data_IF_767487629312
#
_entry.id   IF_767487629312
#
_cell.length_a   1.000
_cell.length_b   1.000
_cell.length_c   1.000
_cell.angle_alpha   90.00
_cell.angle_beta   90.00
_cell.angle_gamma   90.00
#
_symmetry.space_group_name_H-M   'P 1'
#
loop_
_entity.id
_entity.type
_entity.pdbx_description
1 polymer ?
#
# COMPACT_ATOMS: atom_id res chain seq x y z
N UNK A 1 -15.48 -5.39 5.62
CA UNK A 1 -14.41 -6.29 5.09
C UNK A 1 -13.33 -6.35 5.71
N UNK A 2 -12.86 -7.51 6.01
CA UNK A 2 -11.87 -7.72 7.51
C UNK A 2 -10.35 -8.01 6.18
N UNK A 3 -9.82 -7.17 6.84
CA UNK A 3 -8.15 -6.98 6.22
C UNK A 3 -7.07 -8.34 6.82
N UNK A 4 -7.16 -9.31 6.03
CA UNK A 4 -6.04 -10.41 6.62
C UNK A 4 -4.92 -9.88 5.77
N UNK A 5 -3.84 -10.19 7.09
CA UNK A 5 -2.39 -9.62 6.55
C UNK A 5 -1.57 -11.02 6.72
N UNK A 6 -1.41 -11.41 6.02
CA UNK A 6 -0.68 -12.52 5.93
C UNK A 6 0.78 -12.16 5.52
N UNK A 7 2.07 -12.14 6.35
CA UNK A 7 3.40 -11.90 6.25
C UNK A 7 3.22 -10.15 6.45
N UNK A 8 4.14 -9.19 6.04
CA UNK A 8 4.17 -8.43 6.09
C UNK A 8 3.55 -7.25 5.73
N UNK A 9 2.65 -7.00 4.81
CA UNK A 9 1.53 -6.58 4.07
C UNK A 9 0.79 -7.09 4.20
N UNK A 10 -0.68 -7.25 3.56
CA UNK A 10 -1.62 -7.61 3.31
C UNK A 10 -2.07 -7.40 1.70
N UNK A 11 -2.57 -9.01 1.09
CA UNK A 11 -3.00 -9.08 -0.05
C UNK A 11 -4.24 -7.97 -0.77
N UNK A 12 -4.49 -6.79 -1.12
CA UNK A 12 -4.78 -6.10 -1.80
C UNK A 12 -6.58 -7.03 -2.33
N UNK A 13 -7.78 -6.26 -1.35
CA UNK A 13 -8.84 -7.11 -1.31
C UNK A 13 -9.65 -7.46 -2.14
N UNK A 14 -9.22 -6.66 -3.16
CA UNK A 14 -9.91 -6.97 -4.84
C UNK A 14 -9.00 -8.15 -5.60
N UNK A 15 -7.87 -8.63 -5.11
CA UNK A 15 -7.53 -9.81 -5.54
C UNK A 15 -7.92 -10.99 -5.47
N UNK A 16 -9.24 -11.03 -5.41
CA UNK A 16 -10.09 -11.88 -5.11
C UNK A 16 -9.46 -14.10 -5.08
N UNK A 17 -8.52 -13.93 -6.41
CA UNK A 17 -8.00 -15.15 -6.59
C UNK A 17 -6.45 -15.50 -5.66
N UNK A 18 -6.18 -14.61 -4.81
CA UNK A 18 -5.06 -14.93 -3.87
C UNK A 18 -5.04 -14.48 -2.73
N UNK A 19 -6.13 -13.73 -1.89
CA UNK A 19 -6.44 -13.36 -0.88
C UNK A 19 -6.21 -14.00 0.04
N UNK A 20 -6.85 -15.19 -0.34
CA UNK A 20 -6.59 -16.34 1.60
C UNK A 20 -5.69 -17.65 0.52
N UNK A 21 -4.84 -17.53 -0.52
CA UNK A 21 -3.99 -18.19 -0.22
C UNK A 21 -2.32 -17.94 -0.92
N UNK A 22 -2.19 -16.71 -0.84
CA UNK A 22 -0.90 -16.08 -1.24
C UNK A 22 -0.78 -15.04 -0.27
N UNK A 23 0.52 -14.43 0.02
CA UNK A 23 1.16 -13.33 0.68
C UNK A 23 2.11 -12.33 -0.20
N UNK A 24 1.57 -10.83 0.21
CA UNK A 24 2.98 -10.02 -0.60
C UNK A 24 4.01 -10.50 -0.23
N UNK A 25 4.88 -10.46 -1.17
CA UNK A 25 6.40 -11.03 -1.13
C UNK A 25 6.90 -9.90 -0.60
N UNK A 26 8.25 -10.40 0.01
CA UNK A 26 9.33 -9.73 0.79
C UNK A 26 10.53 -10.19 0.43
N UNK A 27 11.27 -9.67 0.14
CA UNK A 27 12.99 -10.01 0.37
C UNK A 27 13.80 -9.10 1.16
N UNK A 28 15.00 -9.36 1.86
CA UNK A 28 15.61 -8.69 3.03
C UNK A 28 15.06 -7.49 3.52
N UNK A 29 14.41 -7.32 4.18
CA UNK A 29 13.31 -6.53 4.56
C UNK A 29 12.43 -5.30 3.74
N UNK A 30 13.00 -5.89 2.57
CA UNK A 30 12.02 -5.00 1.55
C UNK A 30 10.72 -5.63 0.66
N UNK A 31 9.25 -5.03 1.55
CA UNK A 31 8.31 -5.48 0.68
C UNK A 31 7.66 -5.15 -0.49
N UNK A 32 7.63 -5.64 -1.28
CA UNK A 32 6.87 -5.37 -2.73
C UNK A 32 5.10 -5.11 -2.81
N UNK A 33 5.19 -4.09 -2.29
CA UNK A 33 3.80 -3.26 -1.77
C UNK A 33 4.21 -1.93 -2.24
N UNK A 34 3.39 -1.03 -3.02
CA UNK A 34 3.40 0.30 -3.39
C UNK A 34 1.94 0.41 -3.58
N UNK A 35 1.67 1.64 -2.70
CA UNK A 35 0.23 2.59 -3.05
C UNK A 35 0.72 3.48 -3.40
N UNK A 36 0.40 4.34 -4.46
CA UNK A 36 0.94 5.25 -5.28
C UNK A 36 -0.10 6.51 -5.52
N UNK A 37 -0.13 7.79 -5.68
CA UNK A 37 -1.39 8.57 -5.86
C UNK A 37 -0.68 9.19 -6.85
N UNK A 38 -1.92 10.20 -7.83
CA UNK A 38 -1.40 11.67 -8.66
C UNK A 38 -3.20 12.63 -8.14
N UNK A 39 -2.42 13.16 -7.92
CA UNK A 39 -3.57 14.62 -7.54
C UNK A 39 -2.92 15.78 -8.90
N UNK A 40 -4.26 16.14 -9.38
CA UNK A 40 -3.82 16.99 -10.62
C UNK A 40 -5.13 18.10 -9.80
N UNK A 41 -4.79 19.04 -9.20
CA UNK A 41 -5.69 20.15 -8.51
C UNK A 41 -6.83 20.87 -9.85
N UNK A 42 -5.99 21.22 -11.03
CA UNK A 42 -6.69 22.11 -11.99
C UNK A 42 -7.63 21.31 -12.78
N UNK A 43 -7.84 19.71 -12.50
CA UNK A 43 -8.78 19.12 -13.21
C UNK A 43 -9.72 18.49 -12.04
N UNK A 44 -9.19 18.41 -11.15
CA UNK A 44 -10.04 17.31 -10.24
C UNK A 44 -9.51 16.19 -10.07
N UNK A 45 -8.58 15.46 -10.89
CA UNK A 45 -8.28 14.30 -11.12
C UNK A 45 -7.02 13.43 -10.09
N UNK A 46 -7.78 12.72 -8.68
CA UNK A 46 -7.50 12.01 -8.35
C UNK A 46 -7.33 10.27 -8.50
N UNK A 47 -6.22 9.88 -8.96
CA UNK A 47 -5.93 8.80 -9.43
C UNK A 47 -5.06 8.35 -8.25
N UNK A 48 -5.64 6.90 -8.20
CA UNK A 48 -5.07 5.85 -7.68
C UNK A 48 -4.15 4.77 -8.37
N UNK A 49 -2.69 4.43 -8.19
CA UNK A 49 -2.16 2.97 -8.90
C UNK A 49 -1.62 1.97 -7.35
N UNK A 50 -2.11 1.14 -6.96
CA UNK A 50 -1.37 -0.04 -6.80
C UNK A 50 -0.22 -0.96 -7.52
N UNK A 51 0.38 -1.63 -7.06
CA UNK A 51 1.67 -2.71 -7.52
C UNK A 51 1.46 -3.66 -6.41
N UNK A 52 1.41 -4.66 -6.47
CA UNK A 52 2.16 -6.02 -5.16
C UNK A 52 2.35 -7.23 -6.09
N UNK A 53 3.55 -7.33 -5.46
CA UNK A 53 4.45 -8.81 -5.69
C UNK A 53 4.04 -9.59 -4.97
N UNK A 54 3.27 -10.59 -5.72
CA UNK A 54 2.04 -11.89 -4.43
C UNK A 54 2.92 -12.92 -5.19
N UNK A 55 3.00 -13.98 -3.70
CA UNK A 55 3.99 -15.08 -3.77
C UNK A 55 2.88 -16.36 -2.87
N UNK A 56 2.35 -17.19 -3.87
CA UNK A 56 1.33 -17.96 -3.41
C UNK A 56 2.08 -19.30 -2.05
N UNK A 57 1.27 -19.78 -0.91
CA UNK A 57 1.54 -20.08 -0.11
C UNK A 57 2.20 -21.53 -0.15
N UNK A 58 1.08 -22.22 -0.77
CA UNK A 58 1.63 -23.43 -1.05
C UNK A 58 2.33 -24.36 -2.08
N UNK A 59 2.79 -23.24 -2.95
CA UNK A 59 4.25 -23.77 -4.05
C UNK A 59 4.61 -22.23 -4.78
N UNK A 60 6.04 -22.67 -4.88
CA UNK A 60 6.74 -21.16 -6.15
C UNK A 60 6.08 -21.10 -6.79
N UNK A 61 5.06 -19.81 -6.62
CA UNK A 61 4.63 -19.51 -8.26
C UNK A 61 4.41 -17.64 -7.21
N UNK A 62 4.69 -16.91 -8.24
CA UNK A 62 4.86 -15.80 -8.35
C UNK A 62 3.77 -14.97 -9.10
N UNK A 63 2.63 -13.85 -8.78
CA UNK A 63 1.64 -12.96 -9.70
C UNK A 63 2.31 -11.44 -9.49
N UNK A 64 2.10 -10.27 -10.22
CA UNK A 64 2.72 -9.03 -10.15
C UNK A 64 0.90 -8.81 -9.87
N UNK A 65 0.16 -8.08 -9.40
CA UNK A 65 -1.33 -7.50 -8.79
C UNK A 65 -1.33 -5.97 -9.45
N UNK A 66 -1.99 -5.68 -10.27
CA UNK A 66 -1.91 -3.96 -10.49
C UNK A 66 -3.41 -3.63 -10.36
N UNK A 67 -3.93 -2.32 -9.27
CA UNK A 67 -5.24 -1.91 -9.22
C UNK A 67 -5.18 -0.59 -9.42
N UNK A 68 -5.59 0.29 -10.55
CA UNK A 68 -6.05 1.47 -10.34
C UNK A 68 -6.73 2.25 -10.94
N UNK A 69 -7.44 2.95 -10.77
CA UNK A 69 -8.55 3.78 -10.70
C UNK A 69 -8.85 5.66 -9.97
N UNK A 70 -9.93 6.12 -9.95
CA UNK A 70 -9.73 7.12 -8.94
C UNK A 70 -10.47 6.76 -8.15
N UNK A 71 -9.22 7.53 -7.22
CA UNK A 71 -9.45 7.31 -5.67
C UNK A 71 -11.46 7.39 -5.02
N UNK A 72 -10.97 6.74 -4.44
CA UNK A 72 -12.59 6.38 -4.05
C UNK A 72 -13.94 5.67 -4.56
N UNK A 73 -13.24 4.83 -5.68
CA UNK A 73 -14.09 3.58 -6.56
C UNK A 73 -12.89 2.29 -6.63
N UNK A 74 -13.55 1.27 -6.79
CA UNK A 74 -12.84 0.25 -6.41
C UNK A 74 -11.94 -0.04 -8.35
N UNK A 75 -11.93 0.85 -9.07
CA UNK A 75 -11.05 0.85 -10.08
C UNK A 75 -10.91 -0.35 -10.82
N UNK A 76 -10.06 -0.41 -12.04
CA UNK A 76 -9.56 -1.51 -13.02
C UNK A 76 -8.74 -2.39 -12.54
N UNK A 77 -8.31 -3.58 -12.54
CA UNK A 77 -7.43 -4.43 -12.12
C UNK A 77 -6.58 -5.74 -13.12
N UNK A 78 -5.47 -6.27 -12.99
CA UNK A 78 -4.69 -7.02 -13.58
C UNK A 78 -3.84 -7.88 -12.89
N UNK A 79 -4.28 -8.92 -12.60
CA UNK A 79 -3.26 -10.24 -12.29
C UNK A 79 -2.46 -10.73 -13.30
N UNK A 80 -1.22 -10.35 -13.27
CA UNK A 80 -0.20 -11.71 -14.12
C UNK A 80 0.41 -11.92 -13.24
N UNK A 81 0.68 -13.30 -13.83
CA UNK A 81 1.46 -14.84 -13.64
C UNK A 81 2.46 -14.89 -14.12
N UNK A 82 3.37 -15.36 -13.44
CA UNK A 82 5.08 -15.59 -13.79
C UNK A 82 5.55 -16.71 -13.50
N UNK A 83 4.41 -17.84 -12.91
CA UNK A 83 4.67 -19.10 -12.65
C UNK A 83 6.01 -18.89 -11.05
N UNK A 84 6.93 -20.12 -11.27
CA UNK A 84 8.26 -19.93 -10.67
C UNK A 84 9.26 -18.57 -10.84
N UNK A 85 9.60 -17.97 -12.25
CA UNK A 85 10.10 -16.92 -12.06
C UNK A 85 9.84 -15.72 -11.19
N UNK A 86 10.88 -15.87 -10.43
CA UNK A 86 10.79 -14.59 -9.24
C UNK A 86 11.43 -13.54 -9.95
N UNK A 87 12.41 -13.36 -10.97
CA UNK A 87 12.86 -12.28 -11.21
C UNK A 87 12.23 -11.56 -12.48
N UNK A 88 11.47 -12.42 -13.17
CA UNK A 88 10.33 -11.60 -14.29
C UNK A 88 9.23 -11.00 -13.30
N UNK A 89 8.81 -11.86 -12.07
CA UNK A 89 7.94 -10.68 -11.32
C UNK A 89 8.84 -9.45 -10.81
N UNK A 90 9.89 -9.67 -10.08
CA UNK A 90 10.20 -8.40 -9.66
C UNK A 90 11.01 -7.49 -10.72
N UNK A 91 11.23 -7.94 -12.21
CA UNK A 91 11.48 -6.82 -12.88
C UNK A 91 10.33 -6.24 -13.77
N UNK A 92 8.98 -6.65 -13.48
CA UNK A 92 7.90 -5.97 -13.65
C UNK A 92 7.06 -5.31 -13.14
N UNK A 93 7.10 -5.57 -11.55
CA UNK A 93 6.93 -4.69 -10.64
C UNK A 93 7.63 -3.48 -10.40
N UNK A 94 9.01 -3.35 -10.88
CA UNK A 94 9.71 -2.60 -10.64
C UNK A 94 9.94 -1.46 -11.82
N UNK A 95 9.65 -1.77 -13.04
CA UNK A 95 9.45 -1.45 -14.54
C UNK A 95 8.14 -0.42 -14.60
N UNK A 96 7.21 -1.47 -13.77
CA UNK A 96 5.81 -0.55 -13.64
C UNK A 96 6.02 0.26 -12.39
N UNK A 97 7.01 0.57 -11.27
CA UNK A 97 6.98 1.75 -10.68
C UNK A 97 7.62 2.67 -11.15
N UNK A 98 8.94 2.49 -11.85
CA UNK A 98 9.49 3.40 -13.01
C UNK A 98 8.40 3.98 -13.70
N UNK A 99 7.87 3.39 -14.34
CA UNK A 99 7.06 3.96 -15.49
C UNK A 99 5.90 5.25 -15.03
N UNK A 100 5.18 4.73 -13.82
CA UNK A 100 4.37 5.66 -12.73
C UNK A 100 5.20 6.78 -12.31
N UNK A 101 6.38 6.62 -11.81
CA UNK A 101 6.75 7.22 -10.91
C UNK A 101 8.36 8.44 -11.46
N UNK A 102 8.78 7.81 -12.59
CA UNK A 102 9.90 7.65 -12.97
C UNK A 102 11.27 7.60 -11.63
N UNK A 103 10.91 7.37 -11.00
CA UNK A 103 11.99 6.88 -9.55
C UNK A 103 12.44 5.28 -10.09
N UNK A 104 13.96 5.13 -9.63
CA UNK A 104 13.70 3.75 -8.89
C UNK A 104 13.48 3.07 -8.05
N UNK A 105 13.26 1.50 -8.33
CA UNK A 105 12.74 1.42 -6.60
C UNK A 105 14.13 0.94 -5.46
N UNK A 106 15.14 0.31 -6.12
CA UNK A 106 16.16 0.41 -5.47
C UNK A 106 16.47 1.68 -4.50
N UNK A 107 15.90 3.05 -4.85
CA UNK A 107 16.34 4.19 -4.40
C UNK A 107 15.12 5.21 -3.75
N UNK A 108 13.75 4.42 -3.35
CA UNK A 108 12.53 4.11 -3.09
C UNK A 108 12.61 5.57 -1.77
N UNK A 109 13.59 5.38 -1.05
CA UNK A 109 13.62 5.76 0.08
C UNK A 109 14.35 7.50 0.11
N UNK A 110 15.22 7.48 -1.34
CA UNK A 110 15.04 9.24 -1.74
C UNK A 110 14.34 9.55 -3.12
N UNK A 111 12.77 9.37 -2.91
CA UNK A 111 11.92 9.48 -3.79
C UNK A 111 12.18 10.67 -3.93
N UNK A 112 11.62 11.15 -5.15
CA UNK A 112 11.46 12.77 -5.55
C UNK A 112 10.33 12.54 -6.48
N UNK A 113 9.47 13.36 -6.00
CA UNK A 113 7.84 13.16 -6.88
C UNK A 113 8.64 14.59 -8.50
N UNK A 114 8.39 13.91 -9.30
CA UNK A 114 8.36 14.19 -10.35
C UNK A 114 6.68 15.53 -11.16
N UNK A 115 6.66 16.11 -11.65
CA UNK A 115 5.69 17.02 -12.00
C UNK A 115 4.85 16.17 -12.98
N UNK A 116 3.59 15.98 -13.18
CA UNK A 116 2.60 14.98 -13.76
C UNK A 116 3.08 13.49 -13.77
N UNK A 117 3.60 12.53 -12.44
CA UNK A 117 4.13 11.59 -12.67
C UNK A 117 3.09 10.90 -11.12
N UNK A 118 3.10 9.74 -10.57
CA UNK A 118 2.23 9.41 -9.60
C UNK A 118 3.48 9.93 -8.22
N UNK A 119 3.02 9.99 -7.06
CA UNK A 119 3.57 9.78 -6.05
C UNK A 119 3.53 8.81 -5.15
N UNK A 120 4.41 8.23 -4.75
CA UNK A 120 4.60 7.15 -3.05
C UNK A 120 3.28 7.85 -1.84
N UNK A 121 2.38 6.59 -1.61
CA UNK A 121 1.71 7.01 -0.33
C UNK A 121 2.42 5.53 0.80
N UNK A 122 2.80 6.36 1.60
CA UNK A 122 3.10 5.33 3.06
C UNK A 122 1.97 4.83 3.74
N UNK A 123 2.01 3.45 3.85
CA UNK A 123 0.79 2.95 4.55
C UNK A 123 1.88 2.46 5.33
N UNK A 124 1.25 2.74 6.99
CA UNK A 124 1.55 1.97 8.02
C UNK A 124 0.77 0.86 8.32
N UNK A 125 0.93 -0.58 7.70
CA UNK A 125 0.98 -1.76 8.23
C UNK A 125 1.30 -1.71 9.62
N UNK A 126 0.05 -1.57 11.07
CA UNK A 126 0.34 -1.93 12.21
C UNK A 126 0.71 -3.51 12.07
N UNK A 127 2.14 -4.34 12.27
CA UNK A 127 2.17 -5.55 12.04
C UNK A 127 1.47 -5.79 13.76
N UNK A 128 0.69 -6.74 13.75
CA UNK A 128 0.29 -8.10 14.83
C UNK A 128 1.34 -8.94 15.21
N UNK A 129 2.52 -8.62 15.21
CA UNK A 129 3.14 -9.96 16.26
C UNK A 129 2.44 -9.81 16.88
N UNK A 130 2.07 -11.09 17.12
CA UNK A 130 1.68 -12.45 18.40
C UNK A 130 3.40 -12.60 18.96
N UNK A 131 3.22 -12.17 19.52
CA UNK A 131 4.46 -11.97 20.85
C UNK A 131 5.63 -11.15 21.68
N UNK A 132 4.61 -10.07 21.80
CA UNK A 132 5.31 -9.04 22.97
C UNK A 132 3.91 -8.62 24.17
N UNK A 133 4.24 -8.70 25.29
CA UNK A 133 3.85 -8.21 26.49
C UNK A 133 3.24 -6.79 26.43
N UNK A 134 1.87 -6.48 26.25
CA UNK A 134 1.56 -5.31 26.27
C UNK A 134 2.35 -4.18 27.23
N UNK A 135 2.96 -3.47 27.27
CA UNK A 135 3.19 -1.66 27.89
C UNK A 135 2.47 -0.87 27.84
N UNK A 136 1.22 -1.16 28.43
CA UNK A 136 0.16 0.13 28.69
C UNK A 136 0.96 1.39 28.89
N UNK A 137 0.81 1.89 27.56
CA UNK A 137 1.18 3.62 28.15
C UNK A 137 0.16 4.30 28.60
N UNK A 138 -0.19 4.73 29.96
CA UNK A 138 -0.81 5.73 30.24
C UNK A 138 -1.04 7.09 29.41
N UNK A 139 -2.40 7.09 28.92
CA UNK A 139 -2.45 8.64 28.29
C UNK A 139 -3.06 9.42 29.82
N UNK A 140 -2.39 10.53 30.04
CA UNK A 140 -2.87 11.90 30.44
C UNK A 140 -3.82 12.57 30.03
N UNK A 141 -4.80 12.47 30.73
CA UNK A 141 -5.95 13.58 30.14
C UNK A 141 -5.95 14.79 30.99
N UNK A 142 -5.46 15.94 30.37
CA UNK A 142 -5.50 17.16 31.64
C UNK A 142 -6.20 17.99 30.38
N UNK A 143 -7.81 17.97 30.74
CA UNK A 143 -8.51 19.28 31.30
C UNK A 143 -8.66 20.35 30.43
N UNK A 144 -10.12 21.12 30.23
CA UNK A 144 -10.76 22.42 30.05
C UNK A 144 -10.21 23.40 28.98
N UNK A 145 -11.34 23.34 28.20
CA UNK A 145 -12.26 24.55 27.71
C UNK A 145 -13.53 25.15 27.75
N UNK A 146 -13.62 26.10 28.38
CA UNK A 146 -14.71 26.86 28.71
C UNK A 146 -15.51 27.52 27.89
N UNK A 147 -16.44 27.13 27.27
CA UNK A 147 -17.41 27.62 26.45
C UNK A 147 -18.04 29.12 27.11
N UNK A 148 -18.62 30.24 26.14
CA UNK A 148 -18.34 31.62 26.81
C UNK A 148 -19.59 31.81 26.89
N UNK A 149 -20.15 33.48 28.11
CA UNK A 149 -21.16 33.76 28.88
C UNK A 149 -22.12 34.37 27.08
N UNK A 150 -23.10 34.11 27.58
CA UNK A 150 -23.98 34.71 26.68
C UNK A 150 -24.70 35.60 27.50
N UNK A 151 -24.87 37.46 26.73
CA UNK A 151 -24.97 38.53 27.81
C UNK A 151 -26.33 38.67 26.59
N UNK A 152 -27.48 38.75 27.45
CA UNK A 152 -28.51 39.57 26.63
C UNK A 152 -28.86 40.35 27.26
N UNK A 153 -29.32 41.88 26.15
CA UNK A 153 -30.13 43.00 26.02
C UNK A 153 -31.67 42.19 26.28
#
# INVERSE_FOLDING_TARGET
RNIIIKGKAPVDSECEPKINSAHVFYEDDIIYDVLLNQTNFQFNNNKFYIIQLIEDDAVMNYSVWYRWGRVGRVGQSKLESYGSDLEGAKEAFIGKFYAKTFNHWSDRTNFVKVDGKYDIVHLDYAIQSDDVPAKKKKRKTDSKLSEPTFVSL
#
